data_IF_310383707352
#
_entry.id   IF_310383707352
#
_cell.length_a   1.000
_cell.length_b   1.000
_cell.length_c   1.000
_cell.angle_alpha   90.00
_cell.angle_beta   90.00
_cell.angle_gamma   90.00
#
_symmetry.space_group_name_H-M   'P 1'
#
loop_
_entity.id
_entity.type
_entity.pdbx_description
1 polymer ?
#
# COMPACT_ATOMS: atom_id res chain seq x y z
N UNK A 1 7.71 -24.96 1.44
CA UNK A 1 8.39 -23.66 1.66
C UNK A 1 8.01 -23.00 0.29
N UNK A 2 7.74 -21.44 -0.20
CA UNK A 2 7.67 -20.73 -1.43
C UNK A 2 8.30 -20.56 -2.24
N UNK A 3 8.19 -19.98 -3.72
CA UNK A 3 8.97 -19.39 -4.38
C UNK A 3 9.49 -18.18 -4.52
N UNK A 4 10.52 -18.31 -3.95
CA UNK A 4 11.58 -16.90 -3.58
C UNK A 4 11.43 -15.88 -4.54
N UNK A 5 11.50 -16.73 -5.81
CA UNK A 5 11.52 -15.77 -7.10
C UNK A 5 10.36 -15.12 -7.50
N UNK A 6 8.99 -15.53 -7.05
CA UNK A 6 7.66 -14.74 -7.36
C UNK A 6 7.16 -14.17 -6.10
N UNK A 7 7.93 -14.54 -5.35
CA UNK A 7 7.44 -13.81 -3.68
C UNK A 7 8.33 -12.13 -3.76
N UNK A 8 9.61 -12.42 -4.66
CA UNK A 8 10.52 -11.27 -4.76
C UNK A 8 9.77 -10.11 -5.80
N UNK A 9 9.12 -10.91 -7.08
CA UNK A 9 8.59 -10.40 -8.16
C UNK A 9 7.26 -9.22 -7.44
N UNK A 10 6.60 -9.88 -6.65
CA UNK A 10 5.27 -9.36 -5.86
C UNK A 10 5.70 -7.85 -5.31
N UNK A 11 6.76 -8.21 -4.20
CA UNK A 11 7.19 -7.21 -3.11
C UNK A 11 8.20 -6.24 -4.07
N UNK A 12 8.87 -6.38 -4.99
CA UNK A 12 8.57 -5.43 -6.19
C UNK A 12 7.97 -4.92 -7.01
N UNK A 13 6.91 -5.23 -7.22
CA UNK A 13 5.69 -4.34 -7.55
C UNK A 13 4.88 -3.41 -6.22
N UNK A 14 4.95 -4.01 -5.41
CA UNK A 14 4.40 -3.36 -3.89
C UNK A 14 5.28 -2.12 -4.00
N UNK A 15 6.81 -2.21 -3.68
CA UNK A 15 7.74 -0.97 -3.71
C UNK A 15 7.33 -0.35 -4.75
N UNK A 16 7.15 -0.49 -5.81
CA UNK A 16 6.74 0.63 -6.79
C UNK A 16 5.54 1.19 -6.93
N UNK A 17 4.44 0.49 -6.16
CA UNK A 17 3.25 1.10 -6.32
C UNK A 17 3.32 1.98 -5.06
N UNK A 18 4.19 1.56 -3.80
CA UNK A 18 4.15 2.53 -2.82
C UNK A 18 5.31 3.90 -3.23
N UNK A 19 6.38 4.16 -4.24
CA UNK A 19 7.18 4.68 -4.23
C UNK A 19 5.78 5.55 -5.19
N UNK A 20 5.34 5.28 -5.91
CA UNK A 20 4.36 6.31 -6.93
C UNK A 20 3.35 6.85 -6.13
N UNK A 21 2.82 6.38 -4.72
CA UNK A 21 1.99 6.96 -3.96
C UNK A 21 2.86 7.98 -3.08
N UNK A 22 4.26 8.21 -2.82
CA UNK A 22 4.83 8.87 -1.90
C UNK A 22 5.24 10.59 -2.87
N UNK A 23 5.94 9.79 -4.34
CA UNK A 23 5.68 10.73 -4.96
C UNK A 23 4.61 11.59 -5.42
N UNK A 24 3.31 10.86 -5.32
CA UNK A 24 2.24 12.04 -5.71
C UNK A 24 1.62 12.49 -4.33
N UNK A 25 1.69 11.94 -3.02
CA UNK A 25 1.30 12.31 -2.08
C UNK A 25 2.75 13.75 -1.31
N UNK A 26 3.60 13.47 -1.63
CA UNK A 26 4.59 14.81 -1.63
C UNK A 26 3.62 15.90 -2.49
N UNK A 27 3.37 15.99 -3.46
CA UNK A 27 2.97 17.37 -4.53
C UNK A 27 1.83 17.87 -3.60
N UNK A 28 1.17 17.60 -2.75
CA UNK A 28 0.06 17.73 -1.91
C UNK A 28 0.58 17.75 -0.63
N UNK A 29 -0.62 18.74 0.16
CA UNK A 29 -0.04 19.58 1.71
C UNK A 29 -1.28 19.23 2.46
N UNK A 30 -2.56 18.94 1.89
CA UNK A 30 -3.33 18.64 2.55
C UNK A 30 -4.31 17.91 2.35
N UNK A 31 -5.78 17.10 2.97
CA UNK A 31 -6.36 16.10 2.52
C UNK A 31 -7.27 16.83 1.65
N UNK A 32 -7.56 18.26 1.69
CA UNK A 32 -8.52 18.81 1.16
C UNK A 32 -8.42 18.82 -0.48
N UNK A 33 -6.94 19.15 -0.63
CA UNK A 33 -6.38 19.23 -2.31
C UNK A 33 -7.38 18.22 -2.99
N UNK A 34 -7.39 17.28 -2.26
CA UNK A 34 -7.76 15.94 -2.97
C UNK A 34 -9.07 16.04 -3.45
N UNK A 35 -10.06 16.46 -2.61
CA UNK A 35 -11.30 16.65 -3.57
C UNK A 35 -12.18 18.43 -3.70
N UNK A 36 -10.92 19.20 -3.81
CA UNK A 36 -11.13 20.78 -3.93
C UNK A 36 -11.08 20.87 -5.15
N UNK A 37 -10.77 20.24 -6.34
CA UNK A 37 -10.63 20.16 -7.73
C UNK A 37 -10.76 18.96 -8.55
N UNK A 38 -10.86 18.98 -9.90
CA UNK A 38 -11.33 17.70 -10.89
C UNK A 38 -9.27 17.06 -10.54
N UNK A 39 -8.63 17.64 -10.54
CA UNK A 39 -6.87 17.04 -10.37
C UNK A 39 -6.83 16.47 -9.22
N UNK A 40 -7.51 16.94 -8.07
CA UNK A 40 -7.24 16.49 -7.09
C UNK A 40 -8.30 15.25 -6.55
N UNK A 41 -9.51 15.13 -7.33
CA UNK A 41 -10.24 14.46 -7.50
C UNK A 41 -9.68 12.59 -8.42
N UNK A 42 -9.10 13.32 -9.14
CA UNK A 42 -8.33 12.34 -10.18
C UNK A 42 -7.25 11.75 -9.83
N UNK A 43 -6.31 12.48 -8.57
CA UNK A 43 -5.29 12.13 -7.93
C UNK A 43 -5.85 11.11 -6.94
N UNK A 44 -7.12 11.72 -6.34
CA UNK A 44 -7.53 10.65 -4.91
C UNK A 44 -7.86 9.35 -5.45
N UNK A 45 -8.45 9.43 -6.46
CA UNK A 45 -8.95 8.01 -7.43
C UNK A 45 -7.55 7.54 -8.03
N UNK A 46 -6.46 7.88 -8.22
CA UNK A 46 -5.20 6.99 -8.49
C UNK A 46 -4.68 6.62 -6.97
N UNK A 47 -4.85 7.43 -5.92
CA UNK A 47 -4.08 6.82 -4.79
C UNK A 47 -4.91 5.36 -4.42
N UNK A 48 -6.17 5.52 -4.22
CA UNK A 48 -7.21 4.83 -3.95
C UNK A 48 -6.75 3.72 -4.87
N UNK A 49 -7.01 3.20 -6.33
CA UNK A 49 -6.27 2.20 -7.39
C UNK A 49 -5.27 1.55 -6.96
N UNK A 50 -4.34 2.43 -6.34
CA UNK A 50 -2.52 2.21 -5.81
C UNK A 50 -2.88 1.04 -4.41
N UNK A 51 -3.60 1.64 -3.60
CA UNK A 51 -3.91 0.64 -2.38
C UNK A 51 -4.49 -0.13 -2.62
N UNK A 52 -5.61 -0.15 -3.56
CA UNK A 52 -6.26 -1.80 -3.56
C UNK A 52 -5.34 -2.83 -4.34
N UNK A 53 -4.57 -2.26 -5.18
CA UNK A 53 -3.41 -3.52 -5.99
C UNK A 53 -2.66 -3.66 -4.84
N UNK A 54 -1.80 -2.80 -3.69
CA UNK A 54 -1.17 -3.15 -2.60
C UNK A 54 -2.06 -3.77 -1.52
N UNK A 55 -2.75 -3.29 -1.80
CA UNK A 55 -3.51 -4.78 -0.59
C UNK A 55 -4.09 -5.48 -0.86
N UNK A 56 -4.26 -5.87 -2.07
CA UNK A 56 -4.50 -7.71 -3.29
C UNK A 56 -3.26 -8.17 -3.42
N UNK A 57 -2.06 -7.49 -3.47
CA UNK A 57 -1.16 -7.56 -3.46
C UNK A 57 -0.56 -9.19 -1.91
N UNK A 58 -0.68 -8.25 -1.18
CA UNK A 58 -0.29 -8.19 0.01
C UNK A 58 -1.23 -9.73 0.63
N UNK A 59 -2.05 -9.58 0.02
CA UNK A 59 -3.85 -10.72 0.50
C UNK A 59 -2.74 -12.30 -0.31
N UNK A 60 -2.13 -12.02 -1.63
CA UNK A 60 -1.68 -12.61 -2.32
C UNK A 60 -0.33 -13.41 -1.74
N UNK A 61 0.61 -12.62 -0.98
CA UNK A 61 1.52 -12.78 -0.73
C UNK A 61 1.57 -13.34 0.61
N UNK A 62 0.63 -13.49 1.58
CA UNK A 62 0.48 -14.24 3.15
C UNK A 62 -0.18 -15.29 2.51
N UNK A 63 -1.05 -15.32 1.49
CA UNK A 63 -1.29 -16.83 0.97
C UNK A 63 0.11 -17.74 0.35
N UNK A 64 0.58 -17.02 -0.40
CA UNK A 64 2.01 -17.99 -0.72
C UNK A 64 2.90 -18.24 -0.05
N UNK A 65 3.32 -17.59 1.17
CA UNK A 65 3.87 -17.91 2.19
C UNK A 65 3.73 -18.43 3.54
N UNK A 66 1.77 -18.63 3.48
CA UNK A 66 1.53 -19.25 4.63
C UNK A 66 1.73 -18.58 5.90
N UNK A 67 1.70 -17.31 5.42
CA UNK A 67 1.34 -16.69 6.82
C UNK A 67 3.19 -15.97 7.18
N UNK A 68 3.98 -17.18 6.98
CA UNK A 68 5.42 -17.25 7.61
C UNK A 68 6.23 -15.55 7.02
N UNK A 69 5.71 -15.13 6.44
CA UNK A 69 6.45 -13.97 5.78
C UNK A 69 6.30 -12.83 6.54
N UNK A 70 5.25 -12.33 6.98
CA UNK A 70 4.68 -11.37 7.62
C UNK A 70 5.02 -11.27 8.89
N UNK A 71 4.61 -12.39 9.66
CA UNK A 71 4.50 -12.90 11.14
C UNK A 71 6.36 -12.58 11.68
N UNK A 72 6.93 -12.71 10.66
CA UNK A 72 8.45 -12.42 10.60
C UNK A 72 9.03 -10.74 10.60
N UNK A 73 7.53 -10.10 10.62
CA UNK A 73 7.91 -8.71 10.07
C UNK A 73 6.64 -8.20 11.16
N UNK A 74 6.78 -8.25 12.77
CA UNK A 74 5.71 -8.11 13.55
C UNK A 74 4.80 -6.44 13.71
N UNK A 75 6.44 -5.89 13.36
CA UNK A 75 6.06 -4.08 13.43
C UNK A 75 5.13 -3.50 12.50
N UNK A 76 4.69 -4.03 11.41
CA UNK A 76 3.55 -3.55 10.97
C UNK A 76 2.06 -4.36 10.87
N UNK A 77 1.14 -3.74 11.14
CA UNK A 77 -0.23 -3.92 10.90
C UNK A 77 -0.62 -4.48 9.79
N UNK A 78 -0.06 -5.77 9.36
CA UNK A 78 -0.41 -6.13 7.89
C UNK A 78 -1.92 -6.64 7.70
N UNK A 79 -2.36 -6.95 8.62
CA UNK A 79 -3.83 -7.23 8.51
C UNK A 79 -4.47 -5.88 8.08
N UNK A 80 -4.21 -4.88 8.74
CA UNK A 80 -4.58 -2.96 8.74
C UNK A 80 -4.56 -2.99 7.25
N UNK A 81 -3.44 -3.05 6.74
CA UNK A 81 -2.59 -2.52 5.21
C UNK A 81 -3.42 -3.40 4.23
N UNK A 82 -3.77 -4.86 4.54
CA UNK A 82 -4.71 -5.57 3.85
C UNK A 82 -6.10 -4.94 3.35
N UNK A 83 -6.83 -4.95 4.78
CA UNK A 83 -7.86 -4.60 5.20
C UNK A 83 -8.43 -3.22 4.28
N UNK A 84 -7.59 -2.23 4.13
CA UNK A 84 -8.00 -0.94 3.44
C UNK A 84 -8.52 -1.64 1.92
N UNK A 85 -7.74 -1.94 1.29
CA UNK A 85 -8.71 -2.30 0.14
C UNK A 85 -10.03 -2.89 0.27
N UNK A 86 -10.58 -3.37 1.49
CA UNK A 86 -11.76 -3.54 1.81
C UNK A 86 -12.51 -2.53 1.43
N UNK A 87 -12.10 -1.49 2.86
CA UNK A 87 -12.75 -0.14 2.69
C UNK A 87 -12.64 0.65 1.68
N UNK A 88 -11.97 0.92 0.85
CA UNK A 88 -11.97 1.65 -0.70
C UNK A 88 -13.75 0.80 -1.09
N UNK A 89 -13.09 -0.80 -2.17
CA UNK A 89 -13.44 -1.08 -2.30
C UNK A 89 -15.23 -1.30 -2.35
N UNK A 90 -15.79 -1.03 -0.88
CA UNK A 90 -17.27 -0.98 -0.33
C UNK A 90 -17.43 0.45 -0.48
N UNK A 91 -16.90 1.37 -0.28
CA UNK A 91 -17.08 2.60 -0.04
C UNK A 91 -16.56 3.70 -1.28
N UNK A 92 -16.89 2.95 -2.71
CA UNK A 92 -16.15 3.66 -3.64
C UNK A 92 -16.91 5.19 -4.31
N UNK A 93 -18.09 5.30 -3.75
CA UNK A 93 -18.14 6.52 -4.07
C UNK A 93 -18.72 7.66 -2.50
N UNK A 94 -17.75 7.04 -1.91
CA UNK A 94 -18.03 7.85 -0.06
C UNK A 94 -16.45 7.73 0.63
N UNK A 95 -15.50 8.22 -0.41
CA UNK A 95 -14.20 7.69 0.53
C UNK A 95 -14.27 8.64 1.10
N UNK A 96 -13.11 8.77 2.11
CA UNK A 96 -12.51 9.86 2.91
C UNK A 96 -11.46 9.90 2.97
N UNK A 97 -11.12 11.44 2.01
CA UNK A 97 -9.80 11.50 1.47
C UNK A 97 -8.67 11.93 2.90
N UNK A 98 -10.04 12.29 4.18
CA UNK A 98 -8.79 12.92 5.38
C UNK A 98 -8.15 11.36 5.78
N UNK A 99 -8.99 9.72 5.55
CA UNK A 99 -8.23 8.86 5.94
C UNK A 99 -7.11 8.66 4.60
N UNK A 100 -7.32 8.79 3.55
CA UNK A 100 -6.62 8.13 2.70
C UNK A 100 -5.39 9.18 2.50
N UNK A 101 -5.23 10.51 3.00
CA UNK A 101 -4.13 11.03 3.41
C UNK A 101 -3.65 10.86 4.66
N UNK A 102 -3.92 10.81 5.77
CA UNK A 102 -3.84 9.82 7.00
C UNK A 102 -2.77 9.01 6.29
N UNK A 103 -3.31 7.98 5.79
CA UNK A 103 -2.57 6.88 5.31
C UNK A 103 -1.20 7.23 4.48
N UNK A 104 -1.29 8.31 3.73
CA UNK A 104 -0.25 8.66 3.00
C UNK A 104 0.73 9.15 3.88
N UNK A 105 0.38 9.92 4.80
CA UNK A 105 1.24 10.72 5.46
C UNK A 105 1.82 9.46 7.00
N UNK A 106 1.51 8.81 7.45
CA UNK A 106 1.40 8.12 8.35
C UNK A 106 2.07 6.69 8.16
N UNK A 107 1.62 5.95 7.48
CA UNK A 107 1.55 4.40 7.21
C UNK A 107 2.17 3.71 5.91
N UNK A 108 2.42 5.05 5.01
CA UNK A 108 3.14 4.46 3.53
C UNK A 108 4.52 3.94 4.31
N UNK A 109 5.28 5.45 4.65
CA UNK A 109 6.63 5.30 4.96
C UNK A 109 7.06 4.20 5.45
N UNK A 110 6.40 3.96 6.89
CA UNK A 110 6.70 2.66 7.36
C UNK A 110 6.71 1.09 6.70
N UNK A 111 5.66 0.82 6.09
CA UNK A 111 5.27 0.07 5.03
C UNK A 111 6.26 -0.31 3.83
N UNK A 112 6.90 0.90 3.45
CA UNK A 112 7.82 1.22 2.51
C UNK A 112 9.07 0.47 2.97
N UNK A 113 9.04 0.85 4.10
CA UNK A 113 10.83 0.48 4.76
C UNK A 113 10.72 -1.02 4.95
N UNK A 114 9.40 -1.51 5.51
CA UNK A 114 9.21 -3.18 5.40
C UNK A 114 9.53 -3.92 4.46
N UNK A 115 8.93 -3.22 2.93
CA UNK A 115 8.93 -3.73 1.78
C UNK A 115 10.21 -4.32 1.23
N UNK A 116 10.96 -2.77 1.77
CA UNK A 116 12.85 -2.97 1.46
C UNK A 116 13.29 -3.76 2.02
N UNK A 117 13.17 -3.94 3.27
CA UNK A 117 13.99 -4.89 3.94
C UNK A 117 13.68 -6.46 3.61
N UNK A 118 12.13 -6.78 3.23
CA UNK A 118 12.13 -8.32 2.71
C UNK A 118 12.64 -8.22 1.11
N UNK A 119 12.90 -7.58 0.16
CA UNK A 119 13.42 -7.59 -0.51
C UNK A 119 14.44 -7.58 -0.61
N UNK A 120 15.38 -6.86 0.68
CA UNK A 120 17.08 -6.99 0.47
C UNK A 120 17.61 -8.34 1.02
N UNK A 121 16.37 -8.86 2.35
CA UNK A 121 16.98 -10.35 2.61
C UNK A 121 16.56 -11.50 1.69
N UNK A 122 15.48 -11.30 0.88
CA UNK A 122 14.81 -12.58 0.19
C UNK A 122 16.39 -12.38 -0.90
N UNK A 123 16.63 -11.21 -1.77
CA UNK A 123 17.47 -11.11 -2.75
C UNK A 123 18.88 -11.05 -2.52
N UNK A 124 19.57 -11.23 -1.28
CA UNK A 124 20.82 -11.64 -0.30
C UNK A 124 20.68 -12.83 -0.90
#
# INVERSE_FOLDING_TARGET
MYDRTLVLDILRQIDGALRKIRDRSHQITNAEELTASPEGEERLDGLCMLFIAIGESLKNLDKITGGTLFAAHPEIDWKGAMGFRDVIAHRYFDIDAEQVWWICTHEVEPLSEAIHRMIVELGA
#
